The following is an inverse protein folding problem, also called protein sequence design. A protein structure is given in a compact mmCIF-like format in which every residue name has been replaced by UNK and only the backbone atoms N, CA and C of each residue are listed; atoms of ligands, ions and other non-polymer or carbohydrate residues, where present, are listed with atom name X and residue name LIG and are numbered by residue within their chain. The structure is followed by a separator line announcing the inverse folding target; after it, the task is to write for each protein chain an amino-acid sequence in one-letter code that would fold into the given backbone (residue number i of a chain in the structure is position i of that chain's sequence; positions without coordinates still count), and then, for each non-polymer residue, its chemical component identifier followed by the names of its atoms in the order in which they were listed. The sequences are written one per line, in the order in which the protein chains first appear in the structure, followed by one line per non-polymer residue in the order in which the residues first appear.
data_IF_464287226345
#
_entry.id   IF_464287226345
#
_cell.length_a   1.000
_cell.length_b   1.000
_cell.length_c   1.000
_cell.angle_alpha   90.00
_cell.angle_beta   90.00
_cell.angle_gamma   90.00
#
_symmetry.space_group_name_H-M   'P 1'
#
loop_
_entity.id
_entity.type
_entity.pdbx_description
1 polymer ?
#
# COMPACT_ATOMS: atom_id res chain seq x y z
N UNK A 1 3.98 -15.66 -1.71
CA UNK A 1 4.90 -15.07 -2.28
C UNK A 1 4.58 -13.16 -2.62
N UNK A 2 4.20 -12.54 -1.74
CA UNK A 2 4.37 -10.96 -2.83
C UNK A 2 5.00 -10.78 -3.77
N UNK A 3 3.86 -10.81 -4.58
CA UNK A 3 4.54 -10.83 -6.81
C UNK A 3 4.75 -9.59 -7.07
N UNK A 4 4.65 -8.67 -6.50
CA UNK A 4 5.07 -7.21 -6.84
C UNK A 4 6.25 -6.65 -6.63
N UNK A 5 7.12 -6.03 -7.71
CA UNK A 5 8.82 -5.74 -7.23
C UNK A 5 8.46 -4.57 -7.80
N UNK A 6 7.43 -3.72 -7.82
CA UNK A 6 7.67 -2.22 -7.96
C UNK A 6 6.99 -1.29 -6.62
N UNK A 7 8.00 -0.25 -6.29
CA UNK A 7 7.76 0.62 -5.51
C UNK A 7 6.32 1.32 -5.22
N UNK A 8 5.50 1.28 -6.40
CA UNK A 8 4.17 1.66 -6.25
C UNK A 8 3.12 0.99 -5.51
N UNK A 9 3.46 -0.64 -5.34
CA UNK A 9 2.20 -1.42 -5.39
C UNK A 9 2.92 -1.56 -3.83
N UNK A 10 4.50 -1.44 -3.32
CA UNK A 10 5.04 -1.18 -1.98
C UNK A 10 3.97 -0.54 -1.42
N UNK A 11 4.55 1.12 -2.25
CA UNK A 11 3.83 2.25 -1.37
C UNK A 11 2.10 2.02 -1.13
N UNK A 12 1.45 1.54 -1.73
CA UNK A 12 -0.46 1.34 -1.82
C UNK A 12 -0.18 0.51 -0.46
N UNK A 13 0.52 -0.79 -0.22
CA UNK A 13 0.67 -2.03 0.78
C UNK A 13 1.18 -1.31 1.63
N UNK A 14 1.68 -0.49 2.00
CA UNK A 14 2.23 0.48 3.11
C UNK A 14 1.69 1.35 3.70
N UNK A 15 0.63 1.96 3.01
CA UNK A 15 -0.42 3.10 3.51
C UNK A 15 -1.15 2.47 4.58
N UNK A 16 -1.35 3.63 5.64
CA UNK A 16 -2.71 3.47 6.45
C UNK A 16 -4.22 2.75 6.05
N UNK A 17 -4.03 2.95 4.32
CA UNK A 17 -5.70 2.97 3.77
C UNK A 17 -5.32 0.78 3.39
N UNK A 18 -4.44 0.73 3.27
CA UNK A 18 -4.33 -0.53 3.65
C UNK A 18 -4.24 -1.69 4.62
N UNK A 19 -4.07 -0.90 5.48
CA UNK A 19 -3.77 -1.27 6.99
C UNK A 19 -5.43 -1.39 7.53
N UNK A 20 -6.14 -0.13 7.35
CA UNK A 20 -7.20 -0.08 7.94
C UNK A 20 -8.16 -1.51 7.45
N UNK A 21 -8.15 -1.66 6.11
CA UNK A 21 -8.53 -2.60 5.15
C UNK A 21 -8.58 -4.02 5.85
N UNK A 22 -6.76 -4.29 6.09
CA UNK A 22 -6.05 -5.43 6.79
C UNK A 22 -7.29 -5.78 8.42
N UNK A 23 -7.22 -4.29 8.86
CA UNK A 23 -7.55 -4.73 10.35
C UNK A 23 -8.79 -4.45 10.58
N UNK A 24 -9.81 -4.33 9.16
CA UNK A 24 -11.27 -4.59 9.26
C UNK A 24 -11.80 -5.61 8.75
N UNK A 25 -10.78 -6.72 7.90
CA UNK A 25 -11.42 -8.09 7.56
C UNK A 25 -10.77 -8.91 8.75
N UNK A 26 -9.18 -8.67 8.97
CA UNK A 26 -8.83 -9.32 10.22
C UNK A 26 -9.92 -9.73 11.16
N UNK A 27 -10.55 -8.65 11.58
CA UNK A 27 -11.08 -8.29 12.83
C UNK A 27 -12.85 -8.87 13.06
N UNK A 28 -13.49 -8.57 11.57
CA UNK A 28 -15.00 -8.99 11.24
C UNK A 28 -14.86 -10.35 10.93
N UNK A 29 -13.70 -11.37 11.39
CA UNK A 29 -13.51 -12.89 10.63
C UNK A 29 -13.80 -13.62 12.08
N UNK A 30 -15.50 -13.58 12.33
CA UNK A 30 -15.34 -14.35 13.54
C UNK A 30 -16.41 -15.35 12.98
N UNK A 31 -16.89 -15.86 11.90
CA UNK A 31 -17.43 -17.24 11.29
C UNK A 31 -17.54 -17.39 9.42
N UNK A 32 -16.23 -18.59 9.76
CA UNK A 32 -16.44 -19.63 8.57
C UNK A 32 -16.35 -18.29 7.15
N UNK A 33 -15.12 -18.03 6.53
CA UNK A 33 -14.79 -17.69 5.37
C UNK A 33 -13.21 -18.31 5.14
N UNK A 34 -12.74 -19.24 4.54
CA UNK A 34 -11.64 -19.91 4.62
C UNK A 34 -10.77 -18.72 4.29
N UNK A 35 -9.94 -17.95 5.43
CA UNK A 35 -8.94 -17.30 5.49
C UNK A 35 -7.41 -17.12 5.32
N UNK A 36 -7.01 -16.61 3.96
CA UNK A 36 -5.36 -16.84 3.75
C UNK A 36 -4.98 -15.41 3.23
N UNK A 37 -4.02 -14.78 3.58
CA UNK A 37 -3.34 -13.30 3.19
C UNK A 37 -3.97 -13.22 1.70
N UNK A 38 -3.82 -13.93 0.77
CA UNK A 38 -4.26 -13.74 -0.53
C UNK A 38 -5.85 -13.54 -0.45
N UNK A 39 -6.79 -14.09 0.49
CA UNK A 39 -8.13 -13.13 -0.06
C UNK A 39 -8.36 -11.53 0.26
N UNK A 40 -7.35 -11.35 1.23
CA UNK A 40 -7.28 -10.20 1.40
C UNK A 40 -6.95 -9.34 0.79
N UNK A 41 -5.56 -9.58 -0.48
CA UNK A 41 -4.83 -8.71 -1.20
C UNK A 41 -5.41 -8.43 -2.27
N UNK A 42 -6.76 -10.13 -2.54
CA UNK A 42 -7.33 -10.00 -3.71
C UNK A 42 -8.92 -9.36 -3.72
N UNK A 43 -9.26 -9.14 -2.92
CA UNK A 43 -9.86 -7.94 -2.39
C UNK A 43 -9.87 -6.57 -2.36
N UNK A 44 -9.21 -6.23 -2.36
CA UNK A 44 -8.50 -4.93 -2.00
C UNK A 44 -8.85 -3.66 -3.04
N UNK A 45 -9.65 -2.57 -3.05
CA UNK A 45 -9.43 -2.39 -4.31
C UNK A 45 -8.52 -1.42 -4.56
N UNK A 46 -7.71 -1.40 -5.29
CA UNK A 46 -6.85 -0.84 -5.98
C UNK A 46 -7.10 0.62 -6.58
N UNK A 47 -6.47 1.90 -6.85
CA UNK A 47 -7.06 3.14 -7.17
C UNK A 47 -6.95 2.90 -9.29
N UNK A 48 -8.86 2.77 -9.11
CA UNK A 48 -8.92 2.69 -10.49
C UNK A 48 -8.29 3.61 -11.72
N UNK A 49 -7.73 4.55 -11.75
CA UNK A 49 -7.29 5.24 -12.77
C UNK A 49 -6.45 6.66 -12.37
N UNK A 50 -5.32 5.79 -11.32
CA UNK A 50 -4.52 6.91 -11.36
C UNK A 50 -3.58 7.67 -12.51
N UNK A 51 -3.39 8.89 -12.37
CA UNK A 51 -2.37 9.09 -13.49
C UNK A 51 -1.42 9.26 -13.40
N UNK A 52 -0.28 9.22 -14.37
CA UNK A 52 1.33 9.20 -14.10
C UNK A 52 2.34 9.60 -13.03
N UNK A 53 1.64 10.90 -12.81
CA UNK A 53 1.87 11.76 -11.74
C UNK A 53 1.65 11.39 -10.17
N UNK A 54 0.27 10.79 -10.24
CA UNK A 54 0.24 9.72 -8.91
C UNK A 54 1.12 8.24 -8.76
N UNK A 55 1.39 8.18 -9.63
CA UNK A 55 1.75 6.65 -9.85
C UNK A 55 3.12 7.17 -9.35
N UNK A 56 3.89 7.80 -9.70
CA UNK A 56 5.05 8.69 -9.25
C UNK A 56 5.27 8.85 -7.73
N UNK A 57 4.29 10.03 -7.45
CA UNK A 57 4.43 10.41 -6.01
C UNK A 57 4.62 9.43 -5.56
N UNK A 58 3.59 8.40 -5.63
CA UNK A 58 3.12 7.15 -4.31
C UNK A 58 4.77 5.96 -4.31
N UNK A 59 5.16 6.07 -5.80
CA UNK A 59 6.34 5.50 -5.79
C UNK A 59 7.81 5.74 -4.90
N UNK A 60 7.53 7.19 -5.22
CA UNK A 60 8.77 7.68 -4.41
C UNK A 60 8.58 8.43 -3.06
N UNK A 61 7.47 8.45 -2.69
CA UNK A 61 7.33 8.10 -1.26
C UNK A 61 7.35 6.89 -0.52
N UNK A 62 7.00 5.77 -1.54
CA UNK A 62 7.76 4.81 -0.94
C UNK A 62 9.50 4.54 -0.95
N UNK A 63 9.71 4.98 -1.97
CA UNK A 63 11.36 4.52 -1.92
C UNK A 63 11.70 5.32 -0.78
N UNK A 64 11.43 6.71 -0.61
CA UNK A 64 11.70 7.68 0.68
C UNK A 64 11.53 6.98 1.70
N UNK A 65 10.01 6.43 2.58
CA UNK A 65 9.88 5.29 3.44
C UNK A 65 10.68 4.17 3.75
N UNK A 66 10.73 3.23 2.28
CA UNK A 66 11.91 2.63 2.52
C UNK A 66 13.37 2.96 2.74
N UNK A 67 13.57 3.73 2.11
CA UNK A 67 15.50 4.43 2.85
C UNK A 67 15.47 4.57 4.02
N UNK A 68 14.42 5.83 4.47
CA UNK A 68 14.31 6.27 5.84
C UNK A 68 14.19 4.94 6.82
N UNK A 69 13.95 3.96 6.93
CA UNK A 69 13.57 2.61 7.47
C UNK A 69 14.51 1.84 7.69
N UNK A 70 15.45 1.73 6.90
CA UNK A 70 16.56 0.60 6.75
C UNK A 70 17.69 1.42 7.42
N UNK A 71 17.26 2.89 6.78
CA UNK A 71 18.79 4.02 7.91
C UNK A 71 18.39 3.70 9.40
N UNK A 72 17.12 4.32 9.62
CA UNK A 72 16.78 3.78 11.18
C UNK A 72 17.16 2.83 11.63
N UNK A 73 16.90 1.60 10.88
CA UNK A 73 16.95 0.09 12.06
C UNK A 73 18.55 -0.02 12.12
N UNK A 74 19.49 0.45 10.97
CA UNK A 74 20.98 0.59 10.98
C UNK A 74 21.35 1.38 12.21
N UNK A 75 20.93 2.67 12.13
CA UNK A 75 21.59 3.40 13.01
C UNK A 75 21.51 3.14 14.43
N UNK A 76 20.16 3.10 14.99
CA UNK A 76 19.50 2.36 16.02
C UNK A 76 19.83 0.89 16.28
N UNK A 77 20.05 0.30 15.36
CA UNK A 77 20.16 -1.01 15.53
C UNK A 77 18.98 -1.68 16.06
N UNK A 78 17.61 -1.30 15.97
CA UNK A 78 16.64 -1.40 15.84
C UNK A 78 16.09 -2.76 14.89
N UNK A 79 15.28 -3.60 15.83
CA UNK A 79 14.41 -4.37 15.19
C UNK A 79 12.87 -3.50 14.65
N UNK A 80 12.62 -4.69 14.03
CA UNK A 80 11.00 -4.24 13.11
C UNK A 80 10.02 -3.92 14.07
N UNK A 81 10.10 -4.86 15.06
CA UNK A 81 9.06 -4.46 16.59
C UNK A 81 9.55 -2.69 17.25
N UNK A 82 10.86 -2.63 17.07
CA UNK A 82 11.38 -1.67 18.19
C UNK A 82 10.96 -0.34 17.01
N UNK A 83 10.99 -0.21 16.07
CA UNK A 83 10.31 0.51 14.81
C UNK A 83 9.49 1.12 14.86
N UNK A 84 8.16 -0.24 15.19
CA UNK A 84 6.92 0.52 14.94
C UNK A 84 6.75 0.80 16.83
N UNK A 85 7.35 0.88 17.44
CA UNK A 85 7.30 1.28 19.19
C UNK A 85 7.57 2.70 18.94
N UNK A 86 8.38 2.94 17.98
CA UNK A 86 8.32 4.77 18.10
C UNK A 86 8.06 5.52 17.29
N UNK A 87 6.77 4.64 16.00
CA UNK A 87 6.16 5.52 15.47
C UNK A 87 4.92 5.64 16.70
N UNK A 88 4.62 4.90 17.42
CA UNK A 88 3.69 5.12 18.99
C UNK A 88 4.29 6.16 19.64
N UNK A 89 5.16 6.96 19.50
CA UNK A 89 6.07 7.49 20.39
C UNK A 89 5.34 9.25 20.61
N UNK A 90 5.34 9.77 21.27
CA UNK A 90 4.57 11.61 21.23
C UNK A 90 6.50 12.00 20.48
N UNK A 91 6.63 12.83 19.64
CA UNK A 91 7.50 13.32 19.21
C UNK A 91 7.68 13.67 17.27
N UNK A 92 8.60 14.60 17.04
CA UNK A 92 8.66 14.45 15.57
C UNK A 92 9.81 12.95 15.40
N UNK A 93 8.95 12.41 14.18
CA UNK A 93 9.50 11.21 13.71
C UNK A 93 9.40 11.22 11.92
N UNK A 94 10.64 11.32 11.79
CA UNK A 94 11.12 11.02 10.48
C UNK A 94 9.98 10.36 9.49
N UNK A 95 10.12 9.08 10.36
CA UNK A 95 9.40 7.54 9.94
C UNK A 95 7.53 8.25 9.63
N UNK A 96 7.33 8.82 10.87
CA UNK A 96 5.60 9.32 10.74
C UNK A 96 5.73 10.12 9.84
N UNK A 97 6.27 10.96 8.94
CA UNK A 97 6.14 12.31 8.63
C UNK A 97 6.46 11.55 6.99
N UNK A 98 7.17 10.28 7.00
CA UNK A 98 7.45 9.64 5.98
C UNK A 98 6.38 8.87 5.53
N UNK A 99 5.80 8.23 6.30
CA UNK A 99 4.05 7.95 6.08
C UNK A 99 2.95 8.73 6.00
N UNK A 100 2.76 9.72 6.41
CA UNK A 100 1.84 10.90 6.06
C UNK A 100 2.03 11.50 4.70
N UNK A 101 3.46 11.52 4.64
CA UNK A 101 3.44 11.94 3.08
C UNK A 101 3.01 10.48 2.07
N UNK A 102 3.22 8.96 2.18
CA UNK A 102 2.73 8.64 1.98
C UNK A 102 1.42 8.13 1.47
N UNK A 103 0.79 8.17 2.54
CA UNK A 103 -0.69 7.92 2.74
C UNK A 103 -1.27 9.35 2.13
N UNK A 104 -0.83 10.61 2.10
CA UNK A 104 -1.05 11.75 1.46
C UNK A 104 -1.16 11.33 -0.09
N UNK A 105 -0.29 10.94 -0.78
CA UNK A 105 0.37 10.39 -2.05
C UNK A 105 -1.05 9.07 -2.65
N UNK A 106 -0.97 7.87 -1.76
CA UNK A 106 -1.96 7.26 -1.99
C UNK A 106 -3.66 7.47 -2.18
N UNK A 107 -3.29 8.38 -1.35
CA UNK A 107 -5.29 8.95 -1.30
C UNK A 107 -5.41 10.37 -2.55
N UNK A 108 -4.44 10.64 -2.87
CA UNK A 108 -4.64 11.47 -4.13
C UNK A 108 -4.72 10.51 -5.36
N UNK A 109 -3.65 9.41 -5.10
CA UNK A 109 -4.23 8.17 -6.35
C UNK A 109 -5.46 7.76 -6.60
N UNK A 110 -6.16 7.51 -4.98
CA UNK A 110 -7.64 7.14 -4.75
C UNK A 110 -8.86 9.02 -5.31
N UNK A 111 -8.17 9.61 -5.59
CA UNK A 111 -8.69 10.67 -5.71
C UNK A 111 -10.02 11.18 -4.18
N UNK A 112 -9.30 10.51 -3.29
CA UNK A 112 -10.22 10.78 -2.00
C UNK A 112 -9.59 11.99 -1.25
N UNK A 113 -11.07 12.62 -1.14
CA UNK A 113 -10.64 13.75 0.06
C UNK A 113 -10.10 13.42 0.75
N UNK A 114 -9.58 14.58 2.17
CA UNK A 114 -8.90 14.28 3.47
C UNK A 114 -9.76 13.96 4.12
N UNK A 115 -11.19 14.99 4.27
CA UNK A 115 -12.34 14.76 5.51
C UNK A 115 -13.38 13.53 4.88
N UNK A 116 -12.78 12.48 4.12
CA UNK A 116 -13.72 10.99 3.90
C UNK A 116 -13.06 10.22 5.08
N UNK A 117 -14.13 9.17 5.44
CA UNK A 117 -13.79 8.47 6.30
C UNK A 117 -13.28 7.22 4.96
N UNK A 118 -11.91 6.52 5.29
CA UNK A 118 -10.83 5.90 4.72
C UNK A 118 -11.51 3.94 4.30
N UNK A 119 -12.44 3.94 5.49
CA UNK A 119 -13.01 2.30 5.51
C UNK A 119 -14.59 2.77 4.92
N UNK A 120 -15.13 3.48 4.87
CA UNK A 120 -16.39 4.01 3.94
C UNK A 120 -16.12 3.52 2.68
N UNK A 121 -14.57 4.77 2.24
CA UNK A 121 -14.82 4.94 0.84
C UNK A 121 -13.98 3.51 0.17
N UNK A 122 -12.98 2.98 0.66
CA UNK A 122 -12.75 1.82 0.25
C UNK A 122 -13.81 0.48 0.26
N UNK A 123 -14.96 0.71 1.03
CA UNK A 123 -15.98 -0.14 0.63
C UNK A 123 -17.00 -0.05 -0.27
N UNK A 124 -17.00 1.03 -0.15
CA UNK A 124 -17.52 1.65 -1.89
C UNK A 124 -17.04 1.18 -2.86
N UNK A 125 -15.81 1.81 -2.94
CA UNK A 125 -14.92 1.22 -4.27
C UNK A 125 -14.84 -0.01 -4.34
N UNK A 126 -14.76 -0.77 -3.05
CA UNK A 126 -14.69 -2.39 -3.89
C UNK A 126 -16.18 -3.21 -4.05
N UNK A 127 -17.30 -2.59 -3.40
CA UNK A 127 -18.60 -3.08 -4.17
C UNK A 127 -18.87 -2.36 -5.35
N UNK A 128 -18.55 -1.18 -6.14
CA UNK A 128 -18.07 -0.36 -7.32
C UNK A 128 -17.66 -1.62 -8.15
N UNK A 129 -16.24 -1.30 -8.16
CA UNK A 129 -15.27 -2.59 -8.47
C UNK A 129 -16.13 -3.82 -8.73
N UNK A 130 -16.90 -4.51 -8.03
CA UNK A 130 -17.31 -5.87 -8.02
C UNK A 130 -18.28 -5.52 -8.88
N UNK A 131 -19.29 -4.90 -8.65
CA UNK A 131 -20.52 -4.26 -10.17
C UNK A 131 -19.94 -4.01 -11.04
N UNK A 132 -18.89 -3.91 -11.14
CA UNK A 132 -18.18 -3.01 -12.80
C UNK A 132 -17.46 -4.37 -13.41
N UNK A 133 -16.83 -5.35 -12.56
CA UNK A 133 -16.69 -6.83 -13.00
C UNK A 133 -17.85 -7.59 -13.35
N UNK A 134 -18.69 -7.70 -12.72
CA UNK A 134 -20.18 -8.52 -12.91
C UNK A 134 -21.05 -7.73 -14.26
N UNK A 135 -20.55 -6.37 -14.64
CA UNK A 135 -20.97 -6.04 -15.88
C UNK A 135 -20.22 -6.72 -16.75
N UNK A 136 -19.57 -7.39 -16.69
CA UNK A 136 -17.64 -7.17 -17.82
C UNK A 136 -16.89 -6.48 -18.07
N UNK A 137 -17.12 -5.24 -17.26
CA UNK A 137 -16.11 -4.33 -17.70
C UNK A 137 -15.28 -4.32 -17.26
N UNK A 138 -14.25 -3.99 -17.09
CA UNK A 138 -11.90 -3.72 -17.22
C UNK A 138 -12.24 -2.75 -15.95
N UNK A 139 -12.04 -3.46 -14.52
CA UNK A 139 -11.25 -3.06 -13.64
C UNK A 139 -9.71 -2.73 -13.78
N UNK A 140 -9.48 -2.01 -12.75
CA UNK A 140 -7.54 -2.12 -12.98
C UNK A 140 -7.10 -3.06 -11.59
N UNK A 141 -6.35 -3.54 -12.54
CA UNK A 141 -5.56 -5.00 -11.94
C UNK A 141 -5.02 -4.32 -10.55
N UNK A 142 -4.59 -5.75 -9.61
CA UNK A 142 -3.54 -5.66 -8.76
C UNK A 142 -2.10 -5.33 -9.68
N UNK A 143 -1.77 -4.02 -8.50
CA UNK A 143 0.01 -3.75 -9.40
C UNK A 143 -0.11 -2.62 -9.91
N UNK A 144 0.94 -2.29 -10.99
CA UNK A 144 1.37 -0.99 -11.43
C UNK A 144 0.14 -1.25 -12.83
N UNK A 145 -0.66 -0.23 -12.82
CA UNK A 145 -1.39 -0.06 -14.21
C UNK A 145 -0.70 0.55 -15.41
N UNK A 146 0.18 0.41 -16.02
CA UNK A 146 1.25 0.71 -16.77
C UNK A 146 1.22 -0.28 -17.55
N UNK A 147 2.00 -0.24 -18.81
CA UNK A 147 2.41 -0.90 -19.95
C UNK A 147 3.62 -1.56 -19.14
N UNK A 148 4.30 -2.76 -19.56
CA UNK A 148 5.04 -3.40 -18.47
C UNK A 148 6.50 -2.84 -19.45
N UNK A 149 6.94 -1.85 -20.42
CA UNK A 149 7.90 -1.23 -20.90
C UNK A 149 8.03 -0.46 -19.88
N UNK A 150 6.63 0.53 -19.20
CA UNK A 150 7.27 1.85 -18.42
C UNK A 150 7.04 1.55 -16.79
N UNK A 151 6.75 0.04 -16.55
CA UNK A 151 7.16 -0.54 -14.87
C UNK A 151 8.18 -0.92 -14.27
N UNK A 152 9.17 -1.34 -15.33
CA UNK A 152 10.87 -1.23 -14.90
C UNK A 152 10.86 -0.09 -14.21
N UNK A 153 10.81 1.13 -14.31
CA UNK A 153 10.86 2.50 -14.18
C UNK A 153 10.73 2.85 -12.67
N UNK A 154 9.81 1.96 -11.91
CA UNK A 154 9.21 1.77 -10.95
C UNK A 154 9.74 0.66 -9.97
N UNK A 155 10.64 -0.18 -10.67
CA UNK A 155 11.32 -1.18 -10.07
C UNK A 155 12.56 -0.58 -9.77
N UNK A 156 13.13 -0.43 -8.25
CA UNK A 156 14.13 -0.28 -7.45
C UNK A 156 15.14 -1.32 -7.03
N UNK A 157 16.57 -1.11 -7.84
CA UNK A 157 17.65 -2.44 -7.45
C UNK A 157 17.45 -3.12 -6.13
N UNK A 158 17.16 -1.82 -4.98
CA UNK A 158 17.26 -2.41 -3.74
C UNK A 158 16.00 -3.23 -3.00
N UNK A 159 14.84 -3.44 -3.71
CA UNK A 159 14.29 -5.03 -3.58
C UNK A 159 15.10 -5.83 -3.08
N UNK A 160 14.72 -6.43 -1.78
CA UNK A 160 14.90 -7.29 -0.85
C UNK A 160 14.96 -8.69 -1.94
N UNK A 161 16.59 -8.87 -2.65
CA UNK A 161 16.95 -10.26 -3.10
C UNK A 161 16.67 -10.97 -1.80
N UNK A 162 15.95 -12.34 -1.66
CA UNK A 162 15.65 -13.67 -1.55
C UNK A 162 17.51 -13.81 -1.33
N UNK A 163 17.80 -14.26 0.19
CA UNK A 163 19.35 -14.68 0.12
C UNK A 163 19.21 -16.04 -0.96
N UNK A 164 20.23 -16.01 -1.69
CA UNK A 164 20.35 -17.36 -2.38
C UNK A 164 21.15 -18.02 -1.51
N UNK A 165 20.18 -19.73 -1.20
CA UNK A 165 20.56 -20.61 -0.10
C UNK A 165 20.90 -21.74 -0.61
#
# INVERSE_FOLDING_TARGET
MFGFEDDYSFGVLQSSLHWIWFVTKCGKLKGDFRYSAESVFDTFPWPQQPTRAQIKAVAEAAVTLRALRRETMRKLNYSLRDLYRTLDQPGDNPLRNAHARLDAAVRAAYEMAEAVDPLAFLLELNLACAATEKAGEKITPLGLPLPREEQQRFVTEDCIAAPTG
#
